data_IF_845116279249
#
_entry.id   IF_845116279249
#
_cell.length_a   1.000
_cell.length_b   1.000
_cell.length_c   1.000
_cell.angle_alpha   90.00
_cell.angle_beta   90.00
_cell.angle_gamma   90.00
#
_symmetry.space_group_name_H-M   'P 1'
#
loop_
_entity.id
_entity.type
_entity.pdbx_description
1 polymer ?
#
# COMPACT_ATOMS: atom_id res chain seq x y z
N UNK A 1 13.66 1.10 -14.61
CA UNK A 1 13.59 0.04 -12.90
C UNK A 1 13.78 -1.62 -13.84
N UNK A 2 14.04 -2.24 -12.92
CA UNK A 2 15.04 -3.57 -13.48
C UNK A 2 13.74 -4.25 -13.08
N UNK A 3 12.82 -4.78 -14.22
CA UNK A 3 11.41 -5.03 -13.75
C UNK A 3 11.43 -6.91 -13.04
N UNK A 4 12.65 -7.71 -13.39
CA UNK A 4 12.42 -8.71 -11.94
C UNK A 4 12.90 -8.86 -10.77
N UNK A 5 13.53 -7.52 -10.50
CA UNK A 5 14.00 -7.05 -9.11
C UNK A 5 13.03 -5.99 -7.82
N UNK A 6 12.77 -5.05 -8.91
CA UNK A 6 11.79 -3.83 -8.91
C UNK A 6 10.22 -4.49 -8.98
N UNK A 7 9.34 -4.78 -8.35
CA UNK A 7 7.82 -5.47 -8.91
C UNK A 7 7.09 -3.81 -8.77
N UNK A 8 5.77 -4.02 -9.87
CA UNK A 8 5.25 -2.66 -10.26
C UNK A 8 3.89 -2.52 -9.11
N UNK A 9 3.67 -3.54 -8.05
CA UNK A 9 3.75 -2.84 -6.33
C UNK A 9 4.02 -2.35 -5.86
N UNK A 10 5.99 -2.25 -5.58
CA UNK A 10 6.89 -1.33 -4.83
C UNK A 10 6.64 -0.20 -5.64
N UNK A 11 6.82 0.10 -7.02
CA UNK A 11 6.10 1.37 -7.45
C UNK A 11 4.73 1.58 -6.96
N UNK A 12 3.78 1.33 -7.36
CA UNK A 12 2.45 1.88 -6.59
C UNK A 12 2.68 2.10 -5.47
N UNK A 13 3.20 1.38 -4.08
CA UNK A 13 3.44 1.66 -2.83
C UNK A 13 4.32 2.70 -2.74
N UNK A 14 4.96 3.05 -3.45
CA UNK A 14 6.13 4.19 -3.52
C UNK A 14 5.03 5.76 -4.18
N UNK A 15 4.02 5.54 -4.73
CA UNK A 15 3.35 6.30 -5.80
C UNK A 15 2.54 6.44 -4.80
N UNK A 16 1.69 5.51 -4.42
CA UNK A 16 0.67 5.98 -3.39
C UNK A 16 1.26 7.13 -1.68
N UNK A 17 2.28 6.17 -1.13
CA UNK A 17 3.08 7.36 0.05
C UNK A 17 3.27 8.53 -0.69
N UNK A 18 3.58 8.89 -1.68
CA UNK A 18 3.91 10.42 -2.47
C UNK A 18 2.78 10.80 -2.54
N UNK A 19 1.73 10.62 -3.13
CA UNK A 19 0.55 11.11 -3.21
C UNK A 19 -0.56 11.33 -1.72
N UNK A 20 -0.24 10.08 -0.80
CA UNK A 20 -0.90 10.94 0.23
C UNK A 20 0.08 11.27 1.83
N UNK A 21 1.35 10.99 1.42
CA UNK A 21 1.74 11.98 2.34
C UNK A 21 2.37 13.22 1.56
N UNK A 22 1.70 13.66 0.47
CA UNK A 22 1.90 15.02 -0.16
C UNK A 22 3.65 15.17 -0.58
N UNK A 23 4.01 14.30 -0.65
CA UNK A 23 5.82 14.39 -0.71
C UNK A 23 6.34 14.45 -2.48
N UNK A 24 7.53 15.39 -2.40
CA UNK A 24 8.17 15.37 -3.18
C UNK A 24 9.65 15.44 -3.25
N UNK A 25 10.40 15.30 -4.21
CA UNK A 25 12.00 15.24 -4.20
C UNK A 25 12.36 16.60 -3.72
N UNK A 26 12.99 16.87 -2.88
CA UNK A 26 13.76 18.22 -2.57
C UNK A 26 14.30 18.90 -3.37
N UNK A 27 14.15 20.05 -3.77
CA UNK A 27 14.67 21.17 -4.76
C UNK A 27 16.50 20.60 -5.06
N UNK A 28 16.80 20.54 -3.38
CA UNK A 28 18.40 20.78 -3.98
C UNK A 28 18.36 19.52 -3.05
N UNK A 29 20.08 18.94 -3.21
CA UNK A 29 20.24 17.57 -2.64
C UNK A 29 19.22 16.44 -2.98
N UNK A 30 18.21 16.28 -3.47
CA UNK A 30 17.69 15.28 -4.10
C UNK A 30 18.00 14.03 -3.88
N UNK A 31 19.18 13.92 -3.88
CA UNK A 31 19.68 11.81 -3.94
C UNK A 31 20.73 12.46 -3.36
N UNK A 32 21.64 11.74 -2.37
CA UNK A 32 22.85 11.68 -2.10
C UNK A 32 23.36 9.94 -2.04
N UNK A 33 24.48 9.98 -2.81
CA UNK A 33 25.16 9.00 -2.90
C UNK A 33 25.82 8.11 -1.33
N UNK A 34 24.85 7.20 -1.03
CA UNK A 34 25.69 6.21 0.04
C UNK A 34 26.85 5.42 -0.04
N UNK A 35 26.80 5.01 -1.26
CA UNK A 35 27.97 3.47 -1.68
C UNK A 35 28.12 3.55 -3.10
N UNK A 36 29.41 3.45 -3.28
CA UNK A 36 29.52 3.16 -4.85
C UNK A 36 30.71 1.99 -5.47
N UNK A 37 30.00 1.01 -6.21
CA UNK A 37 30.96 -0.25 -6.63
C UNK A 37 30.85 -0.01 -7.78
N UNK A 38 31.69 -1.18 -8.41
CA UNK A 38 32.30 -1.11 -10.25
C UNK A 38 30.47 -1.00 -11.20
N UNK A 39 29.75 -2.14 -10.38
CA UNK A 39 28.20 -2.28 -10.52
C UNK A 39 27.15 -2.12 -9.85
N UNK A 40 27.45 -1.06 -9.10
CA UNK A 40 26.39 -0.85 -8.41
C UNK A 40 26.37 0.50 -7.26
N UNK A 41 25.44 0.93 -6.93
CA UNK A 41 25.68 2.44 -6.41
C UNK A 41 24.30 2.09 -5.55
N UNK A 42 24.46 2.98 -4.14
CA UNK A 42 23.07 3.02 -3.40
C UNK A 42 23.21 4.31 -3.42
N UNK A 43 21.34 4.84 -3.69
CA UNK A 43 21.36 6.40 -2.90
C UNK A 43 20.11 6.70 -2.23
N UNK A 44 20.33 7.48 -1.42
CA UNK A 44 19.27 8.27 -0.45
C UNK A 44 18.64 8.89 -1.46
N UNK A 45 17.30 8.89 -1.52
CA UNK A 45 16.60 9.59 -2.05
C UNK A 45 15.83 10.99 -0.64
N UNK A 46 15.95 12.02 -1.10
CA UNK A 46 15.40 13.29 0.00
C UNK A 46 14.30 13.81 -0.45
N UNK A 47 12.90 13.16 0.22
CA UNK A 47 11.74 13.82 -0.28
C UNK A 47 11.28 14.69 0.94
N UNK A 48 10.27 15.84 0.82
CA UNK A 48 10.06 16.73 1.48
C UNK A 48 8.20 16.74 1.67
N UNK A 49 8.04 17.46 2.33
CA UNK A 49 6.12 17.86 1.71
C UNK A 49 5.82 18.46 1.24
N UNK A 50 5.25 19.40 0.29
CA UNK A 50 4.69 20.12 -0.71
C UNK A 50 5.01 21.60 -0.19
N UNK A 51 4.52 21.65 1.01
CA UNK A 51 4.64 22.81 2.23
C UNK A 51 5.94 23.05 2.58
N UNK A 52 6.97 22.48 2.43
CA UNK A 52 8.67 21.88 2.80
C UNK A 52 8.84 21.76 4.31
N UNK A 53 7.53 21.65 5.68
CA UNK A 53 7.74 21.95 6.50
C UNK A 53 8.45 20.42 7.46
N UNK A 54 8.16 19.60 6.51
CA UNK A 54 8.53 17.68 6.90
C UNK A 54 9.31 17.08 5.72
N UNK A 55 10.26 16.51 5.95
CA UNK A 55 11.24 15.92 5.34
C UNK A 55 11.38 14.35 5.76
N UNK A 56 11.54 13.52 4.45
CA UNK A 56 11.39 11.51 5.10
C UNK A 56 12.70 11.56 3.72
N UNK A 57 12.64 9.57 4.19
CA UNK A 57 13.69 9.42 2.97
C UNK A 57 13.25 8.48 2.21
N UNK A 58 14.11 7.90 1.46
CA UNK A 58 13.83 6.41 0.93
C UNK A 58 15.05 6.38 0.29
N UNK A 59 15.83 4.83 0.46
CA UNK A 59 16.66 4.45 -0.18
C UNK A 59 16.73 3.46 -1.77
N UNK A 60 17.47 3.58 -2.52
CA UNK A 60 17.31 2.98 -3.94
C UNK A 60 18.96 2.90 -4.29
N UNK A 61 18.43 1.13 -4.91
CA UNK A 61 20.11 0.89 -5.49
C UNK A 61 19.93 0.40 -6.84
N UNK A 62 20.99 1.17 -7.84
CA UNK A 62 21.01 0.89 -9.25
C UNK A 62 22.20 -0.22 -9.14
N UNK A 63 21.96 -1.17 -10.35
CA UNK A 63 22.79 -2.02 -10.81
C UNK A 63 23.21 -1.42 -12.76
N UNK A 64 24.38 -1.93 -12.60
CA UNK A 64 24.52 -1.41 -13.93
C UNK A 64 23.91 -2.77 -15.20
N UNK A 65 23.31 -2.90 -16.13
CA UNK A 65 22.93 -3.70 -16.93
C UNK A 65 24.61 -4.64 -17.37
N UNK A 66 24.52 -5.84 -17.32
CA UNK A 66 25.17 -6.67 -17.85
C UNK A 66 25.34 -6.85 -19.24
N UNK A 67 25.10 -5.95 -20.65
CA UNK A 67 24.86 -5.44 -21.31
C UNK A 67 24.88 -4.03 -21.96
N UNK A 68 25.16 -3.90 -21.04
CA UNK A 68 24.51 -2.42 -21.62
C UNK A 68 25.49 -1.38 -20.74
N UNK A 69 25.66 -0.11 -20.79
CA UNK A 69 25.84 0.88 -20.49
C UNK A 69 25.37 1.59 -19.08
N UNK A 70 24.10 1.26 -19.47
CA UNK A 70 22.50 1.50 -18.56
C UNK A 70 22.53 1.00 -17.10
N UNK A 71 22.30 2.10 -15.90
CA UNK A 71 21.87 2.00 -14.85
C UNK A 71 20.66 1.45 -14.29
N UNK A 72 19.82 0.43 -13.92
CA UNK A 72 18.71 0.49 -13.87
C UNK A 72 18.62 0.23 -11.64
N UNK A 73 17.36 0.79 -11.63
CA UNK A 73 17.07 0.52 -10.09
C UNK A 73 16.89 -0.58 -9.67
N UNK A 74 17.77 -1.65 -9.30
CA UNK A 74 17.47 -2.96 -8.83
C UNK A 74 16.64 -2.87 -7.18
N UNK A 75 16.48 -2.56 -6.63
CA UNK A 75 16.04 -2.83 -5.17
C UNK A 75 15.52 -0.70 -4.53
N UNK A 76 14.24 -0.86 -3.93
CA UNK A 76 13.42 0.68 -3.79
C UNK A 76 13.60 0.12 -2.39
N UNK A 77 14.20 0.79 -1.02
CA UNK A 77 13.71 0.14 0.41
C UNK A 77 12.66 1.88 0.72
N UNK A 78 11.67 1.49 0.92
CA UNK A 78 10.40 2.46 1.82
C UNK A 78 10.17 2.40 2.94
N UNK A 79 11.28 1.80 4.08
CA UNK A 79 10.34 1.14 5.33
C UNK A 79 10.90 2.65 6.39
N UNK A 80 11.76 3.46 5.73
CA UNK A 80 11.81 4.61 6.44
C UNK A 80 10.66 5.75 6.18
N UNK A 81 10.16 5.58 4.56
CA UNK A 81 9.59 6.64 4.57
C UNK A 81 7.84 6.32 4.83
N UNK A 82 7.78 4.90 5.00
CA UNK A 82 6.69 4.65 5.95
C UNK A 82 6.47 4.91 7.04
N UNK A 83 7.68 4.33 7.82
CA UNK A 83 7.63 4.83 9.26
C UNK A 83 7.09 6.28 9.52
N UNK A 84 7.90 7.62 8.51
CA UNK A 84 7.55 8.71 8.35
C UNK A 84 6.50 9.28 8.38
N UNK A 85 5.27 8.46 7.00
CA UNK A 85 4.62 8.88 6.53
C UNK A 85 3.25 8.26 8.17
N UNK A 86 3.83 6.97 8.25
CA UNK A 86 3.00 6.80 9.62
C UNK A 86 2.78 7.25 10.90
N UNK A 87 4.40 8.20 11.29
CA UNK A 87 4.27 9.36 12.41
C UNK A 87 3.49 10.43 11.88
N UNK A 88 3.77 10.90 11.14
CA UNK A 88 3.04 12.12 11.15
C UNK A 88 1.34 11.97 10.26
N UNK A 89 1.31 11.25 9.57
CA UNK A 89 -0.12 10.97 9.65
C UNK A 89 -1.54 10.32 10.17
N UNK A 90 -0.79 8.98 10.68
CA UNK A 90 -1.48 7.87 11.63
C UNK A 90 -0.84 8.27 13.01
N UNK A 91 -0.76 9.46 13.50
CA UNK A 91 -0.17 9.53 15.30
C UNK A 91 0.51 8.49 15.48
N UNK A 92 1.98 7.41 14.46
CA UNK A 92 2.47 7.05 14.86
C UNK A 92 2.17 5.49 14.93
N UNK A 93 0.62 5.25 14.63
CA UNK A 93 0.01 3.86 14.45
C UNK A 93 0.37 2.94 12.65
N UNK A 94 1.52 2.74 12.59
CA UNK A 94 1.73 1.71 11.45
C UNK A 94 0.04 0.66 10.95
N UNK A 95 -0.22 0.07 11.89
CA UNK A 95 -1.36 -0.29 11.26
C UNK A 95 -2.58 0.70 10.46
N UNK A 96 -2.10 1.78 10.29
CA UNK A 96 -3.42 2.83 9.58
C UNK A 96 -2.17 2.89 7.83
N UNK A 97 -1.38 2.29 8.29
CA UNK A 97 0.19 2.63 7.12
C UNK A 97 -1.21 1.84 5.56
N UNK A 98 -1.04 2.79 4.53
CA UNK A 98 -1.67 2.03 3.34
C UNK A 98 -1.13 0.91 2.49
N UNK A 99 0.00 0.75 2.87
CA UNK A 99 1.17 -0.43 2.46
C UNK A 99 1.45 -1.51 3.64
N UNK A 100 1.09 -2.89 3.77
CA UNK A 100 1.52 -3.63 4.50
C UNK A 100 2.26 -4.96 4.51
N UNK A 101 3.68 -5.09 4.92
CA UNK A 101 4.07 -6.47 4.21
C UNK A 101 3.60 -7.86 4.29
N UNK A 102 3.35 -8.27 3.47
CA UNK A 102 2.50 -9.80 3.63
C UNK A 102 3.75 -10.86 4.01
N UNK A 103 4.11 -11.33 4.72
CA UNK A 103 5.01 -12.51 5.52
C UNK A 103 5.11 -13.24 4.11
N UNK A 104 4.13 -13.92 3.21
CA UNK A 104 4.14 -14.73 2.06
C UNK A 104 4.85 -14.48 0.56
N UNK A 105 5.56 -12.86 0.80
CA UNK A 105 5.40 -12.28 -0.32
C UNK A 105 4.68 -11.09 -1.40
N UNK A 106 4.91 -10.20 -1.36
CA UNK A 106 4.28 -9.23 -2.29
C UNK A 106 4.26 -8.33 -1.41
N UNK A 107 3.37 -6.66 -1.48
CA UNK A 107 2.46 -5.60 -0.78
C UNK A 107 1.44 -5.91 -0.77
N UNK A 108 0.74 -5.48 0.26
CA UNK A 108 -0.28 -5.78 0.05
C UNK A 108 -0.98 -3.89 0.49
N UNK A 109 -1.79 -3.69 -0.21
CA UNK A 109 -2.51 -2.27 -0.28
C UNK A 109 -3.70 -2.69 0.64
N UNK A 110 -3.47 -1.66 2.04
CA UNK A 110 -4.92 -1.75 3.05
C UNK A 110 -5.54 -0.44 2.93
N UNK A 111 -6.96 -0.53 2.66
CA UNK A 111 -8.24 0.39 2.24
C UNK A 111 -8.98 0.55 3.33
N UNK A 112 -8.90 1.73 4.19
CA UNK A 112 -9.84 1.32 5.64
C UNK A 112 -11.48 1.97 5.36
N UNK A 113 -12.36 1.81 6.25
CA UNK A 113 -13.52 2.02 6.02
C UNK A 113 -14.09 2.36 7.75
N UNK A 114 -15.14 2.78 7.71
CA UNK A 114 -15.83 3.08 9.11
C UNK A 114 -16.41 2.43 9.85
N UNK A 115 -16.82 1.71 10.68
CA UNK A 115 -17.47 1.56 11.65
C UNK A 115 -18.76 1.04 10.91
N UNK A 116 -19.26 -0.27 10.03
CA UNK A 116 -20.72 -0.43 9.49
C UNK A 116 -21.18 0.53 8.60
N UNK A 117 -20.14 0.86 7.78
CA UNK A 117 -19.88 1.34 6.24
C UNK A 117 -19.16 0.63 5.38
N UNK A 118 -19.24 0.71 4.01
CA UNK A 118 -18.60 0.07 2.87
C UNK A 118 -18.52 1.18 1.68
N UNK A 119 -18.36 2.70 2.68
CA UNK A 119 -18.38 3.70 1.55
C UNK A 119 -17.06 4.24 1.48
N UNK A 120 -16.44 3.96 0.07
CA UNK A 120 -14.83 4.28 -0.07
C UNK A 120 -14.77 6.36 0.73
N UNK A 121 -13.72 6.23 1.48
CA UNK A 121 -13.24 7.41 1.10
C UNK A 121 -12.42 7.91 0.23
N UNK A 122 -12.43 9.98 -0.26
CA UNK A 122 -11.70 10.24 -1.66
C UNK A 122 -10.43 9.63 -1.65
N UNK A 123 -9.75 9.62 -0.77
CA UNK A 123 -8.32 8.83 -0.74
C UNK A 123 -8.03 7.81 -1.30
N UNK A 124 -8.82 6.69 -1.05
CA UNK A 124 -9.21 5.62 -1.02
C UNK A 124 -8.97 5.70 -2.78
N UNK A 125 -9.95 6.35 -3.33
CA UNK A 125 -10.08 6.31 -4.76
C UNK A 125 -8.67 6.64 -5.07
N UNK A 126 -8.19 7.41 -5.04
CA UNK A 126 -6.35 8.35 -5.48
C UNK A 126 -5.24 6.82 -5.29
N UNK A 127 -5.78 6.32 -4.18
CA UNK A 127 -5.19 4.96 -4.40
C UNK A 127 -5.82 3.97 -5.48
N UNK A 128 -6.52 3.56 -5.08
CA UNK A 128 -7.28 2.80 -6.78
C UNK A 128 -6.63 3.09 -7.87
N UNK A 129 -6.69 4.76 -8.41
CA UNK A 129 -6.81 5.33 -9.49
C UNK A 129 -4.84 4.97 -10.01
N UNK A 130 -3.84 4.88 -9.33
CA UNK A 130 -2.67 4.06 -9.33
C UNK A 130 -2.64 2.42 -9.46
N UNK A 131 -3.68 1.70 -8.42
CA UNK A 131 -3.85 0.43 -8.70
C UNK A 131 -4.43 0.14 -10.57
N UNK A 132 -5.04 0.93 -10.72
CA UNK A 132 -5.89 1.00 -11.72
C UNK A 132 -4.95 1.33 -13.24
N UNK A 133 -4.14 2.17 -13.23
CA UNK A 133 -2.98 2.62 -14.33
C UNK A 133 -2.61 1.43 -14.31
N UNK A 134 -1.73 0.65 -13.28
CA UNK A 134 -1.18 -0.77 -13.29
C UNK A 134 -1.70 -1.69 -14.10
N UNK A 135 -2.81 -2.13 -13.78
CA UNK A 135 -4.00 -3.45 -14.24
C UNK A 135 -4.59 -3.00 -15.39
N UNK A 136 -4.86 -2.00 -16.10
CA UNK A 136 -5.00 -1.31 -17.32
C UNK A 136 -4.02 -1.59 -18.27
N UNK A 137 -2.36 -1.30 -17.80
CA UNK A 137 -1.24 -1.72 -18.52
C UNK A 137 -1.01 -2.75 -18.93
N UNK A 138 -1.62 -3.59 -18.19
CA UNK A 138 -1.17 -4.71 -18.57
C UNK A 138 -2.14 -6.03 -17.87
N UNK A 139 -3.20 -6.87 -18.95
CA UNK A 139 -4.08 -7.25 -18.67
C UNK A 139 -4.06 -8.97 -18.07
N UNK A 140 -2.57 -9.46 -18.19
CA UNK A 140 -2.29 -10.42 -17.59
C UNK A 140 -2.57 -10.49 -16.01
N UNK A 141 -1.79 -9.03 -15.57
CA UNK A 141 -1.93 -8.78 -13.86
C UNK A 141 -3.59 -9.23 -13.01
N UNK A 142 -3.46 -8.98 -12.34
CA UNK A 142 -4.50 -10.41 -11.14
C UNK A 142 -4.28 -9.23 -10.08
N UNK A 143 -5.38 -9.00 -9.38
CA UNK A 143 -5.20 -9.09 -8.28
C UNK A 143 -6.20 -9.61 -7.33
N UNK A 144 -5.70 -9.39 -5.90
CA UNK A 144 -7.00 -10.23 -4.94
C UNK A 144 -7.30 -9.37 -4.05
N UNK A 145 -9.13 -8.57 -3.80
CA UNK A 145 -9.28 -8.10 -2.94
C UNK A 145 -10.14 -8.80 -1.73
N UNK A 146 -9.42 -8.77 -0.55
CA UNK A 146 -9.92 -9.53 0.58
C UNK A 146 -10.78 -8.44 1.37
N UNK A 147 -11.78 -8.53 1.88
CA UNK A 147 -12.78 -8.03 2.69
C UNK A 147 -12.85 -8.04 4.15
N UNK A 148 -12.50 -7.74 4.76
CA UNK A 148 -12.97 -7.51 6.34
C UNK A 148 -13.28 -6.56 7.28
N UNK A 149 -13.98 -7.11 8.54
CA UNK A 149 -14.52 -6.68 9.36
C UNK A 149 -13.74 -6.89 10.56
N UNK A 150 -14.19 -6.24 12.24
CA UNK A 150 -13.80 -6.10 13.43
C UNK A 150 -14.79 -7.28 14.12
N UNK A 151 -14.78 -7.37 14.86
CA UNK A 151 -15.45 -8.74 15.73
C UNK A 151 -17.02 -8.13 16.48
N UNK A 152 -17.12 -7.32 15.94
CA UNK A 152 -18.67 -6.74 16.69
C UNK A 152 -19.96 -7.68 15.23
N UNK A 153 -20.89 -7.94 15.98
CA UNK A 153 -21.88 -8.72 14.65
C UNK A 153 -21.72 -10.24 15.37
N UNK A 154 -22.75 -10.66 14.33
CA UNK A 154 -22.54 -12.12 13.99
C UNK A 154 -21.87 -12.01 12.55
N UNK A 155 -21.60 -13.71 12.95
CA UNK A 155 -20.64 -14.43 11.55
C UNK A 155 -21.41 -14.08 10.54
N UNK A 156 -22.25 -13.88 9.99
CA UNK A 156 -23.07 -14.17 8.79
C UNK A 156 -22.87 -12.59 8.14
N UNK A 157 -23.36 -11.48 9.12
CA UNK A 157 -23.42 -10.55 9.35
C UNK A 157 -21.87 -9.90 8.47
N UNK A 158 -20.73 -10.08 9.56
CA UNK A 158 -19.31 -9.89 8.99
C UNK A 158 -19.06 -10.31 7.40
N UNK A 159 -19.57 -11.49 7.33
CA UNK A 159 -19.27 -12.27 6.03
C UNK A 159 -19.80 -11.10 4.94
N UNK A 160 -21.05 -10.73 4.96
CA UNK A 160 -21.93 -9.92 4.27
C UNK A 160 -21.51 -8.38 3.79
N UNK A 161 -20.85 -7.79 5.37
CA UNK A 161 -20.28 -7.13 5.25
C UNK A 161 -18.84 -7.14 4.35
N UNK A 162 -18.07 -7.18 4.78
CA UNK A 162 -16.70 -7.99 4.04
C UNK A 162 -16.72 -7.73 2.75
N UNK A 163 -17.96 -8.83 2.30
CA UNK A 163 -18.12 -9.28 0.60
C UNK A 163 -18.56 -7.56 0.38
N UNK A 164 -19.47 -6.87 0.90
CA UNK A 164 -19.62 -4.86 0.22
C UNK A 164 -18.59 -4.40 -0.10
N UNK A 165 -17.47 -4.56 1.22
CA UNK A 165 -16.12 -3.92 1.13
C UNK A 165 -15.61 -4.10 0.01
N UNK A 166 -15.13 -5.60 -0.08
CA UNK A 166 -14.54 -6.19 -1.26
C UNK A 166 -15.20 -5.41 -2.64
N UNK A 167 -16.76 -5.56 -2.89
CA UNK A 167 -17.06 -5.54 -3.91
C UNK A 167 -17.00 -3.99 -4.46
N UNK A 168 -17.67 -3.24 -3.28
CA UNK A 168 -17.63 -1.72 -3.49
C UNK A 168 -16.42 -1.25 -4.65
N UNK A 169 -15.02 -1.78 -4.10
CA UNK A 169 -13.52 -1.45 -4.38
C UNK A 169 -13.74 -2.35 -5.60
N UNK A 170 -13.96 -3.28 -6.03
CA UNK A 170 -14.47 -4.16 -7.33
C UNK A 170 -15.10 -3.03 -8.55
N UNK A 171 -16.07 -2.60 -7.88
CA UNK A 171 -16.79 -2.12 -9.03
C UNK A 171 -16.19 -0.56 -9.09
N UNK A 172 -15.27 0.03 -8.53
CA UNK A 172 -14.65 1.21 -8.62
C UNK A 172 -13.63 0.90 -9.87
N UNK A 173 -12.61 -0.02 -9.41
CA UNK A 173 -11.91 -0.49 -10.14
C UNK A 173 -12.14 -0.81 -11.68
N UNK A 174 -13.49 -1.51 -11.65
CA UNK A 174 -14.28 -1.61 -13.36
C UNK A 174 -15.24 -0.29 -13.73
N UNK A 175 -15.49 0.75 -13.03
CA UNK A 175 -15.40 1.77 -13.61
C UNK A 175 -13.93 2.59 -14.03
N UNK A 176 -13.46 2.60 -13.46
CA UNK A 176 -12.17 3.61 -13.91
C UNK A 176 -11.51 2.58 -15.27
N UNK A 177 -11.96 1.69 -15.36
CA UNK A 177 -11.93 0.52 -16.48
C UNK A 177 -10.72 -0.16 -16.81
N UNK A 178 -10.69 -1.17 -15.22
CA UNK A 178 -9.80 -1.97 -14.85
C UNK A 178 -11.12 -3.45 -15.45
N UNK A 179 -10.33 -4.26 -16.36
CA UNK A 179 -11.21 -6.09 -16.50
C UNK A 179 -11.58 -6.41 -15.38
N UNK A 180 -13.13 -6.80 -15.76
CA UNK A 180 -13.23 -7.89 -14.13
C UNK A 180 -12.72 -8.90 -13.61
N UNK A 181 -12.11 -9.64 -15.00
CA UNK A 181 -11.33 -10.72 -15.21
C UNK A 181 -10.06 -10.88 -14.15
N UNK A 182 -9.57 -9.36 -14.01
CA UNK A 182 -8.34 -8.99 -13.61
C UNK A 182 -8.21 -9.10 -11.63
N UNK A 183 -9.76 -9.13 -11.62
CA UNK A 183 -10.52 -8.98 -9.90
C UNK A 183 -10.97 -10.01 -9.39
N UNK A 184 -10.53 -10.84 -8.16
CA UNK A 184 -10.99 -11.56 -7.60
C UNK A 184 -11.56 -10.97 -6.17
N UNK A 185 -12.79 -11.65 -5.57
CA UNK A 185 -13.03 -10.72 -4.36
C UNK A 185 -12.98 -11.92 -3.64
N UNK A 186 -12.84 -11.83 -2.09
CA UNK A 186 -12.78 -13.09 -1.36
C UNK A 186 -13.68 -12.14 0.11
N UNK A 187 -14.48 -12.61 0.63
CA UNK A 187 -14.88 -11.98 2.31
C UNK A 187 -14.08 -12.79 3.40
N UNK A 188 -13.57 -11.97 4.21
CA UNK A 188 -12.77 -12.72 5.21
C UNK A 188 -13.30 -12.39 6.60
N UNK A 189 -14.89 -11.72 6.51
CA UNK A 189 -15.51 -10.95 7.80
C UNK A 189 -14.07 -10.74 9.11
N UNK A 190 -14.73 -11.33 10.26
CA UNK A 190 -13.97 -10.93 11.25
C UNK A 190 -12.48 -12.46 11.49
N UNK A 191 -12.46 -12.79 10.61
CA UNK A 191 -11.71 -14.46 11.04
C UNK A 191 -10.04 -13.93 10.69
N UNK A 192 -9.38 -13.28 10.51
CA UNK A 192 -8.25 -12.78 10.24
C UNK A 192 -7.87 -11.16 10.84
N UNK A 193 -8.43 -10.81 11.96
CA UNK A 193 -8.13 -9.35 12.66
C UNK A 193 -6.50 -9.24 12.09
N UNK A 194 -6.38 -7.84 11.92
CA UNK A 194 -4.85 -7.71 11.53
C UNK A 194 -4.45 -6.62 12.99
N UNK A 195 -5.24 -6.76 14.18
CA UNK A 195 -5.35 -6.42 15.70
C UNK A 195 -6.26 -6.71 16.36
N UNK A 196 -5.99 -7.07 17.70
CA UNK A 196 -6.42 -7.46 18.60
C UNK A 196 -8.30 -6.76 18.62
N UNK A 197 -9.32 -6.90 19.06
CA UNK A 197 -10.28 -6.99 18.63
C UNK A 197 -10.32 -6.28 20.31
N UNK A 198 -10.10 -6.57 21.00
CA UNK A 198 -10.31 -7.00 22.36
C UNK A 198 -8.71 -6.92 23.07
N UNK A 199 -8.51 -5.61 24.49
CA UNK A 199 -7.44 -5.45 24.83
C UNK A 199 -6.58 -6.25 25.82
N UNK A 200 -5.34 -6.32 26.17
CA UNK A 200 -4.67 -7.85 26.78
C UNK A 200 -5.56 -7.94 28.36
N UNK A 201 -6.47 -6.89 28.77
CA UNK A 201 -6.90 -7.37 30.00
C UNK A 201 -8.62 -7.70 30.06
N UNK A 202 -8.65 -7.94 28.58
CA UNK A 202 -10.46 -8.41 28.11
C UNK A 202 -11.09 -6.74 27.66
N UNK A 203 -10.72 -5.83 27.89
CA UNK A 203 -11.60 -5.15 27.49
C UNK A 203 -11.66 -4.63 26.09
N UNK A 204 -12.46 -3.50 25.64
CA UNK A 204 -12.74 -3.04 24.35
C UNK A 204 -11.76 -2.49 23.69
N UNK A 205 -11.27 -2.93 22.35
CA UNK A 205 -10.23 -2.42 21.32
C UNK A 205 -10.58 -1.61 20.84
N UNK A 206 -11.05 -0.23 20.46
CA UNK A 206 -11.09 0.21 19.42
C UNK A 206 -10.40 0.91 18.30
N UNK A 207 -9.19 0.77 18.43
CA UNK A 207 -8.19 0.87 17.72
C UNK A 207 -7.94 -0.31 17.21
N UNK A 208 -7.56 -1.24 17.31
CA UNK A 208 -7.93 -2.64 17.16
C UNK A 208 -8.95 -3.10 15.98
N UNK A 209 -9.60 -2.82 16.15
CA UNK A 209 -11.25 -2.80 15.42
C UNK A 209 -11.25 -1.90 14.31
N UNK A 210 -10.58 -0.69 14.85
CA UNK A 210 -10.28 -0.23 13.47
C UNK A 210 -9.56 -0.43 12.46
N UNK A 211 -8.54 -0.80 13.16
CA UNK A 211 -7.61 -1.30 12.08
C UNK A 211 -8.24 -2.68 11.47
N UNK A 212 -8.72 -3.48 11.72
CA UNK A 212 -9.78 -4.68 11.27
C UNK A 212 -10.60 -4.16 9.98
N UNK A 213 -10.98 -2.96 10.16
CA UNK A 213 -12.41 -2.89 9.14
C UNK A 213 -11.66 -2.57 7.89
N UNK A 214 -11.13 -2.90 6.55
CA UNK A 214 -10.16 -2.85 6.06
C UNK A 214 -11.12 -3.49 4.43
N UNK A 215 -10.49 -3.44 3.60
CA UNK A 215 -10.13 -4.39 2.18
C UNK A 215 -8.85 -4.23 1.91
N UNK A 216 -8.23 -5.41 1.71
CA UNK A 216 -6.71 -5.68 1.58
C UNK A 216 -6.73 -5.41 -0.24
N UNK A 217 -6.02 -5.36 -1.03
CA UNK A 217 -5.42 -5.43 -2.30
C UNK A 217 -4.50 -5.89 -2.38
N UNK A 218 -4.07 -7.25 -2.55
CA UNK A 218 -3.02 -8.19 -2.75
C UNK A 218 -2.47 -8.01 -4.51
N UNK A 219 -1.32 -7.54 -4.34
CA UNK A 219 -0.65 -6.89 -5.48
C UNK A 219 0.38 -8.08 -5.83
N UNK A 220 0.11 -9.38 -6.53
CA UNK A 220 0.43 -10.27 -7.06
C UNK A 220 1.18 -10.34 -8.74
N UNK A 221 2.04 -9.36 -8.42
CA UNK A 221 2.79 -8.88 -10.11
C UNK A 221 3.86 -8.28 -9.70
#
# INVERSE_FOLDING_TARGET
>A
VDPAKVSDAKIAGLCILFEEGQYRLRKSKALRAMFQREDTVGYLANVETVDAKQSAQFAMTLKKASESTSWLVSEINLDQLLAEYASRVAGGDLYYSPLVKNPNGGDTLALYFEFDEAQMHPRTRRQLEIVSMILRSDPGKKITLSGHTDALGTKDYNNDLSTRRADVVRDYLIQVGVTAGQIVTVAKGDSQPRRPNVTETGGDNPEGRRANRRTEIYLDF
#
